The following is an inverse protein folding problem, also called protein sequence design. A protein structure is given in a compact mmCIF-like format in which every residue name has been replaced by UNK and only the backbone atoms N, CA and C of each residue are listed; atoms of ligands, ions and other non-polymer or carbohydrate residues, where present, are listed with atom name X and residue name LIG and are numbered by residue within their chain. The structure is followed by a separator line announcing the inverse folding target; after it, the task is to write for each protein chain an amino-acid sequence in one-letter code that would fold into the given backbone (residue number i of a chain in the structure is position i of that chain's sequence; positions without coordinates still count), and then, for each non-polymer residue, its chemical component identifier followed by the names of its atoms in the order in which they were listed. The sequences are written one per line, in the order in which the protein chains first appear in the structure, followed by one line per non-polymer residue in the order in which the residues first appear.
data_IF_143449605291
#
_entry.id   IF_143449605291
#
_cell.length_a   1.000
_cell.length_b   1.000
_cell.length_c   1.000
_cell.angle_alpha   90.00
_cell.angle_beta   90.00
_cell.angle_gamma   90.00
#
_symmetry.space_group_name_H-M   'P 1'
#
loop_
_entity.id
_entity.type
_entity.pdbx_description
1 polymer ?
#
# COMPACT_ATOMS: atom_id res chain seq x y z
N UNK A 1 10.27 43.62 6.91
CA UNK A 1 11.15 43.92 6.06
C UNK A 1 12.21 42.09 5.60
N UNK A 2 11.74 42.30 4.63
CA UNK A 2 12.03 40.96 3.84
C UNK A 2 13.73 41.10 3.71
N UNK A 3 14.38 40.02 3.98
CA UNK A 3 15.56 40.49 4.36
C UNK A 3 15.99 39.24 2.83
N UNK A 4 16.61 39.79 1.99
CA UNK A 4 17.11 38.95 1.06
C UNK A 4 18.93 38.18 1.59
N UNK A 5 18.32 36.95 2.34
CA UNK A 5 20.08 36.08 2.33
C UNK A 5 20.95 35.89 1.79
N UNK A 6 21.67 36.00 1.39
CA UNK A 6 22.74 35.04 0.50
C UNK A 6 22.93 33.58 0.51
N UNK A 7 23.19 32.69 -0.61
CA UNK A 7 22.76 31.70 -0.81
C UNK A 7 23.32 30.82 0.90
N UNK A 8 24.57 31.12 0.81
CA UNK A 8 25.35 30.85 1.97
C UNK A 8 24.58 30.58 3.33
N UNK A 9 24.43 32.01 3.39
CA UNK A 9 23.72 32.34 5.04
C UNK A 9 22.39 31.63 5.19
N UNK A 10 21.57 31.32 3.90
CA UNK A 10 20.45 30.17 3.95
C UNK A 10 20.47 29.05 4.10
N UNK A 11 22.01 28.46 3.72
CA UNK A 11 22.31 27.10 4.26
C UNK A 11 22.66 26.97 6.05
N UNK A 12 23.67 28.61 6.32
CA UNK A 12 23.92 28.04 7.41
C UNK A 12 22.61 27.92 8.54
N UNK A 13 21.71 29.05 8.17
CA UNK A 13 19.99 29.03 8.93
C UNK A 13 19.78 28.49 8.96
N UNK A 14 19.86 27.14 8.09
CA UNK A 14 18.97 25.80 7.45
C UNK A 14 19.32 24.65 8.75
N UNK A 15 20.78 24.71 8.27
CA UNK A 15 21.68 23.76 9.92
C UNK A 15 21.40 24.20 11.00
N UNK A 16 21.82 25.71 11.57
CA UNK A 16 21.29 25.93 12.71
C UNK A 16 19.95 25.52 13.55
N UNK A 17 18.89 25.54 12.77
CA UNK A 17 17.58 24.83 12.82
C UNK A 17 17.58 23.55 12.60
N UNK A 18 18.69 22.34 12.36
CA UNK A 18 18.21 21.30 11.82
C UNK A 18 16.81 20.58 11.17
N UNK A 19 17.09 21.82 9.82
CA UNK A 19 16.11 22.39 9.01
C UNK A 19 16.15 20.87 7.93
N UNK A 20 15.56 19.94 7.59
CA UNK A 20 14.99 19.14 6.36
C UNK A 20 14.86 19.33 5.12
N UNK A 21 15.66 19.66 4.40
CA UNK A 21 15.73 20.18 3.03
C UNK A 21 15.29 19.16 2.21
N UNK A 22 13.96 19.61 1.39
CA UNK A 22 13.38 18.63 0.06
C UNK A 22 13.59 19.35 -0.98
N UNK A 23 13.77 18.07 -1.98
CA UNK A 23 13.70 19.37 -3.46
C UNK A 23 15.32 19.26 -4.63
N UNK A 24 15.02 19.69 -5.42
CA UNK A 24 16.42 20.13 -6.60
C UNK A 24 16.92 21.75 -6.29
N UNK A 25 17.64 21.93 -6.46
CA UNK A 25 18.21 23.37 -6.44
C UNK A 25 17.49 24.35 -6.89
N UNK A 26 16.25 23.89 -8.10
CA UNK A 26 15.18 25.07 -8.53
C UNK A 26 14.27 24.80 -7.88
N UNK A 27 13.96 23.95 -6.67
CA UNK A 27 12.39 23.73 -6.11
C UNK A 27 12.68 23.21 -4.64
N UNK A 28 13.50 23.94 -4.15
CA UNK A 28 14.09 23.25 -2.13
C UNK A 28 13.30 24.02 -1.54
N UNK A 29 12.86 22.93 -0.83
CA UNK A 29 11.60 23.45 0.81
C UNK A 29 12.43 22.63 2.01
N UNK A 30 12.46 23.88 2.60
CA UNK A 30 12.97 23.60 3.90
C UNK A 30 12.00 23.63 4.84
N UNK A 31 11.90 22.32 6.28
CA UNK A 31 10.84 22.49 6.98
C UNK A 31 11.71 22.23 8.52
N UNK A 32 10.77 22.75 9.41
CA UNK A 32 11.57 22.66 10.75
C UNK A 32 11.29 20.94 11.32
N UNK A 33 12.29 20.47 12.04
CA UNK A 33 12.09 18.80 12.49
C UNK A 33 10.93 18.92 13.14
N UNK A 34 9.74 19.56 13.74
CA UNK A 34 8.81 19.38 14.18
C UNK A 34 7.74 19.27 12.86
N UNK A 35 7.81 20.39 12.38
CA UNK A 35 6.78 20.18 10.46
C UNK A 35 7.57 18.85 9.78
N UNK A 36 8.24 18.88 9.91
CA UNK A 36 8.74 17.18 9.35
C UNK A 36 8.06 16.07 9.51
N UNK A 37 8.38 16.02 11.12
CA UNK A 37 7.55 14.82 11.96
C UNK A 37 6.22 15.08 11.77
N UNK A 38 4.91 16.05 11.66
CA UNK A 38 3.58 16.24 11.27
C UNK A 38 3.38 15.78 10.46
N UNK A 39 4.29 16.34 9.36
CA UNK A 39 4.54 15.35 7.84
C UNK A 39 4.16 14.33 7.67
N UNK A 40 5.02 13.27 8.23
CA UNK A 40 5.55 11.79 8.66
C UNK A 40 4.49 10.95 9.47
N UNK A 41 3.95 11.56 10.32
CA UNK A 41 2.60 11.08 11.00
C UNK A 41 1.49 11.40 10.40
N UNK A 42 1.15 12.56 9.26
CA UNK A 42 -0.21 12.60 8.50
C UNK A 42 0.02 11.65 7.49
N UNK A 43 1.68 11.43 6.89
CA UNK A 43 1.65 10.22 5.98
C UNK A 43 1.34 8.89 6.28
N UNK A 44 1.95 8.47 7.39
CA UNK A 44 1.91 7.44 7.97
C UNK A 44 0.05 7.12 8.51
N UNK A 45 -0.49 8.17 8.94
CA UNK A 45 -2.16 7.98 9.25
C UNK A 45 -2.55 7.68 7.73
N UNK A 46 -2.63 8.26 6.94
CA UNK A 46 -2.96 8.30 5.26
C UNK A 46 -2.80 6.84 5.13
N UNK A 47 -1.88 6.33 5.07
CA UNK A 47 -1.32 4.73 4.75
C UNK A 47 -2.02 3.83 5.38
N UNK A 48 -1.91 3.90 7.05
CA UNK A 48 -2.59 3.27 8.00
C UNK A 48 -4.76 3.30 7.93
N UNK A 49 -4.77 4.22 7.54
CA UNK A 49 -6.14 4.05 6.97
C UNK A 49 -7.11 3.77 5.39
N UNK A 50 -5.80 3.77 4.45
CA UNK A 50 -5.87 2.71 3.48
C UNK A 50 -5.98 1.64 3.84
N UNK A 51 -5.00 1.14 4.46
CA UNK A 51 -4.97 -0.34 4.81
C UNK A 51 -6.27 -0.96 5.70
N UNK A 52 -6.79 -0.21 6.60
CA UNK A 52 -8.16 -0.55 7.49
C UNK A 52 -9.10 -0.92 6.31
N UNK A 53 -8.94 -0.14 5.15
CA UNK A 53 -9.86 0.11 4.20
C UNK A 53 -10.25 -0.84 3.04
N UNK A 54 -8.73 -1.35 2.65
CA UNK A 54 -8.01 -2.40 1.78
C UNK A 54 -7.39 -3.41 2.49
N UNK A 55 -7.73 -3.92 2.99
CA UNK A 55 -7.06 -5.08 3.98
C UNK A 55 -6.44 -6.09 3.21
N UNK A 56 -6.92 -6.02 1.58
CA UNK A 56 -6.82 -7.14 0.91
C UNK A 56 -5.80 -6.74 -0.40
N UNK A 57 -5.24 -5.96 -0.24
CA UNK A 57 -4.57 -4.72 -1.10
C UNK A 57 -3.43 -4.68 -0.32
N UNK A 58 -1.98 -5.05 -1.02
CA UNK A 58 -0.79 -4.75 -0.40
C UNK A 58 -0.60 -3.39 0.00
N UNK A 59 -0.98 -1.91 -0.58
CA UNK A 59 -1.06 -0.60 -0.47
C UNK A 59 -1.44 0.37 -1.78
N UNK A 60 -1.68 1.65 -1.31
CA UNK A 60 -1.72 2.55 -2.61
C UNK A 60 -1.08 2.52 -3.22
N UNK A 61 -0.95 3.62 -4.87
CA UNK A 61 0.27 3.74 -5.00
C UNK A 61 0.65 5.22 -4.67
N UNK A 62 1.76 5.19 -4.86
CA UNK A 62 2.18 7.00 -4.37
C UNK A 62 1.69 8.15 -5.03
N UNK A 63 0.75 8.28 -6.13
CA UNK A 63 0.81 9.15 -6.47
C UNK A 63 -0.99 9.24 -6.07
N UNK A 64 -1.36 8.18 -5.72
CA UNK A 64 -3.01 7.77 -4.81
C UNK A 64 -3.03 8.77 -3.60
N UNK A 65 -1.77 7.96 -2.88
CA UNK A 65 -1.57 8.56 -1.41
C UNK A 65 -1.44 10.05 -1.39
N UNK A 66 -0.56 10.26 -2.22
CA UNK A 66 -0.49 12.04 -2.52
C UNK A 66 -1.72 12.55 -2.93
N UNK A 67 -2.62 12.23 -3.61
CA UNK A 67 -3.89 12.87 -4.12
C UNK A 67 -4.55 12.96 -2.92
N UNK A 68 -4.84 11.54 -2.03
CA UNK A 68 -5.71 11.29 -0.60
C UNK A 68 -5.13 12.32 -0.14
N UNK A 69 -3.96 12.79 0.49
CA UNK A 69 -3.33 13.23 1.69
C UNK A 69 -4.34 14.91 1.91
N UNK A 70 -4.77 14.96 3.13
CA UNK A 70 -5.31 16.00 3.61
C UNK A 70 -5.17 17.69 3.62
N UNK A 71 -3.53 17.61 3.20
CA UNK A 71 -3.41 18.71 3.04
C UNK A 71 -2.17 18.84 1.74
N UNK A 72 -2.05 19.67 0.79
CA UNK A 72 -1.62 19.43 -0.29
C UNK A 72 -0.18 19.63 0.28
N UNK A 73 0.55 18.38 -0.86
CA UNK A 73 1.92 18.07 -0.38
C UNK A 73 2.32 18.45 -1.95
N UNK A 74 3.77 19.04 -2.00
CA UNK A 74 4.69 19.14 -3.41
C UNK A 74 5.16 17.91 -3.17
N UNK A 75 5.01 18.07 -4.77
CA UNK A 75 6.08 16.86 -5.01
C UNK A 75 7.42 16.22 -4.66
N UNK A 76 8.23 17.09 -3.94
CA UNK A 76 9.51 17.00 -4.07
C UNK A 76 9.85 16.70 -2.56
N UNK A 77 8.73 17.13 -1.81
CA UNK A 77 8.18 16.88 -0.43
C UNK A 77 7.89 15.73 -0.52
N UNK A 78 6.88 15.38 -0.98
CA UNK A 78 6.02 13.96 -0.63
C UNK A 78 7.24 12.91 -1.54
N UNK A 79 8.25 13.29 -2.25
CA UNK A 79 9.51 11.96 -2.82
C UNK A 79 10.56 11.86 -1.61
N UNK A 80 11.06 13.32 -0.86
CA UNK A 80 11.60 12.93 0.33
C UNK A 80 10.89 12.50 1.70
N UNK A 81 9.73 12.15 1.59
CA UNK A 81 9.37 11.47 2.84
C UNK A 81 8.99 10.21 2.54
N UNK A 82 8.42 10.13 1.34
CA UNK A 82 8.76 8.45 0.89
C UNK A 82 9.87 8.04 1.32
N UNK A 83 11.40 8.55 0.22
CA UNK A 83 12.38 8.11 0.49
C UNK A 83 13.09 7.92 2.22
N UNK A 84 13.16 8.84 3.16
CA UNK A 84 13.18 8.64 4.67
C UNK A 84 12.15 7.70 5.09
N UNK A 85 11.00 7.78 5.07
CA UNK A 85 10.46 6.22 5.44
C UNK A 85 10.62 5.00 4.99
N UNK A 86 11.20 4.89 3.50
CA UNK A 86 11.82 3.21 2.86
C UNK A 86 13.05 3.44 3.80
N UNK A 87 14.05 4.02 4.09
CA UNK A 87 15.26 4.22 4.26
C UNK A 87 15.28 3.88 5.82
N UNK A 88 14.44 4.27 6.47
CA UNK A 88 14.64 3.73 8.15
C UNK A 88 13.54 2.70 8.57
N UNK A 89 13.17 2.09 6.99
CA UNK A 89 12.16 0.86 7.36
C UNK A 89 10.62 0.92 8.21
N UNK A 90 10.57 2.32 8.02
CA UNK A 90 9.02 2.43 8.52
C UNK A 90 7.91 2.13 7.25
N UNK A 91 8.06 2.38 6.06
CA UNK A 91 7.30 1.73 5.05
C UNK A 91 8.38 0.72 4.19
N UNK A 92 7.45 -0.05 3.56
CA UNK A 92 8.33 -0.64 2.17
C UNK A 92 7.91 -0.14 0.97
N UNK A 93 8.58 -0.41 0.01
CA UNK A 93 8.39 -0.09 -1.20
C UNK A 93 7.94 -1.65 -2.53
N UNK A 94 6.76 -1.36 -3.27
CA UNK A 94 6.80 -2.71 -4.27
C UNK A 94 6.39 -2.23 -4.83
N UNK A 95 7.62 -1.77 -6.32
CA UNK A 95 7.40 -1.21 -7.52
C UNK A 95 6.51 0.13 -6.96
N UNK A 96 5.58 0.71 -7.24
CA UNK A 96 4.72 2.02 -7.02
C UNK A 96 3.75 1.99 -6.12
N UNK A 97 3.93 0.55 -5.28
CA UNK A 97 2.99 0.68 -3.94
C UNK A 97 3.66 0.37 -3.06
N UNK A 98 3.29 1.58 -2.23
CA UNK A 98 3.71 1.87 -0.93
C UNK A 98 3.11 0.86 0.48
N UNK A 99 3.42 0.38 1.53
CA UNK A 99 3.02 -0.45 2.10
C UNK A 99 3.75 -0.05 3.70
N UNK A 100 2.94 -0.58 4.89
CA UNK A 100 3.58 -1.22 6.13
C UNK A 100 4.64 -2.37 5.98
N UNK A 101 5.69 -2.39 6.54
CA UNK A 101 6.26 -3.97 6.49
C UNK A 101 5.44 -5.07 6.99
N UNK A 102 5.08 -4.61 7.85
CA UNK A 102 3.57 -5.66 9.14
C UNK A 102 3.02 -6.32 7.97
N UNK A 103 2.22 -5.18 7.04
CA UNK A 103 1.23 -5.62 6.55
C UNK A 103 1.21 -6.38 5.01
N UNK A 104 0.48 -6.97 5.23
CA UNK A 104 0.30 -8.35 4.25
C UNK A 104 -1.13 -8.29 3.75
N UNK A 105 -1.35 -8.24 2.49
CA UNK A 105 -2.49 -8.44 1.61
C UNK A 105 -2.98 -9.96 2.18
N UNK A 106 -3.84 -9.88 2.80
CA UNK A 106 -4.45 -10.96 3.05
C UNK A 106 -6.27 -10.87 2.84
N UNK A 107 -6.84 -11.91 2.41
CA UNK A 107 -8.42 -12.70 3.04
C UNK A 107 -8.54 -12.29 4.54
N UNK A 108 -9.70 -11.03 4.63
CA UNK A 108 -10.23 -10.56 6.27
C UNK A 108 -11.94 -10.94 6.14
N UNK A 109 -11.69 -11.30 7.80
CA UNK A 109 -13.47 -11.45 7.23
C UNK A 109 -13.70 -12.75 6.72
N UNK A 110 -15.28 -13.16 6.03
CA UNK A 110 -15.66 -13.53 6.06
C UNK A 110 -15.00 -13.87 4.34
N UNK A 111 -14.38 -13.26 3.57
CA UNK A 111 -13.49 -13.38 2.73
C UNK A 111 -12.39 -14.63 2.88
N UNK A 112 -11.99 -14.55 4.20
CA UNK A 112 -10.80 -15.58 5.36
C UNK A 112 -11.22 -17.11 5.01
N UNK A 113 -12.77 -16.67 5.68
CA UNK A 113 -13.59 -18.06 6.16
C UNK A 113 -13.50 -18.69 4.60
N UNK A 114 -14.26 -17.77 3.85
CA UNK A 114 -14.56 -18.64 2.43
C UNK A 114 -13.56 -19.28 1.55
N UNK A 115 -12.16 -18.13 1.96
CA UNK A 115 -11.13 -19.00 1.55
C UNK A 115 -10.60 -19.96 1.77
N UNK A 116 -10.74 -20.46 3.41
CA UNK A 116 -10.47 -21.20 4.05
C UNK A 116 -11.12 -22.70 3.78
N UNK A 117 -12.59 -22.22 3.66
CA UNK A 117 -13.23 -23.55 2.72
C UNK A 117 -13.29 -23.70 1.77
N UNK A 118 -12.54 -23.12 1.03
CA UNK A 118 -12.25 -23.28 -0.70
C UNK A 118 -10.51 -23.98 -1.14
N UNK A 119 -9.88 -23.76 -0.26
CA UNK A 119 -8.68 -23.95 -0.21
C UNK A 119 -8.66 -25.73 -0.16
N UNK A 120 -8.76 -26.32 0.79
CA UNK A 120 -8.37 -27.97 0.32
C UNK A 120 -9.44 -28.66 -0.91
N UNK A 121 -10.38 -27.78 -1.27
CA UNK A 121 -11.10 -28.56 -2.71
C UNK A 121 -9.55 -27.87 -4.06
N UNK A 122 -9.10 -27.16 -4.01
CA UNK A 122 -7.57 -26.44 -4.58
C UNK A 122 -6.99 -27.84 -4.75
N UNK A 123 -6.36 -28.09 -3.41
CA UNK A 123 -4.99 -28.39 -3.50
C UNK A 123 -5.55 -30.31 -3.18
N UNK A 124 -6.97 -30.86 -3.06
CA UNK A 124 -7.17 -32.21 -2.90
C UNK A 124 -6.83 -32.74 -4.43
N UNK A 125 -7.25 -32.09 -5.49
CA UNK A 125 -6.50 -32.01 -6.58
C UNK A 125 -5.94 -31.24 -7.75
N UNK A 126 -4.41 -30.78 -7.61
CA UNK A 126 -4.07 -30.00 -8.29
C UNK A 126 -4.37 -30.19 -10.10
N UNK A 127 -3.76 -31.13 -10.40
CA UNK A 127 -4.28 -31.44 -11.56
C UNK A 127 -5.94 -31.24 -12.59
N UNK A 128 -6.96 -31.45 -11.56
CA UNK A 128 -8.54 -30.93 -12.23
C UNK A 128 -9.24 -30.91 -11.18
N UNK A 129 -8.84 -29.75 -10.43
CA UNK A 129 -10.07 -28.98 -9.53
C UNK A 129 -11.33 -29.20 -9.99
N UNK A 130 -12.13 -29.33 -9.18
CA UNK A 130 -13.21 -29.06 -9.44
C UNK A 130 -13.74 -27.46 -10.05
N UNK A 131 -14.59 -27.37 -10.25
CA UNK A 131 -15.23 -26.13 -11.49
C UNK A 131 -16.31 -25.01 -10.20
N UNK A 132 -15.90 -23.72 -10.40
CA UNK A 132 -16.68 -22.96 -9.43
C UNK A 132 -18.43 -23.93 -8.89
N UNK A 133 -19.01 -24.05 -9.56
CA UNK A 133 -20.70 -24.87 -9.56
C UNK A 133 -20.30 -25.65 -8.33
N UNK A 134 -19.33 -26.53 -8.71
CA UNK A 134 -19.12 -27.62 -7.77
C UNK A 134 -18.51 -27.67 -5.98
N UNK A 135 -17.61 -26.38 -6.11
CA UNK A 135 -17.19 -26.05 -5.14
C UNK A 135 -17.76 -25.34 -4.12
N UNK A 136 -19.14 -24.88 -4.87
CA UNK A 136 -20.20 -23.87 -4.12
C UNK A 136 -21.39 -25.18 -3.70
N UNK A 137 -21.34 -25.88 -4.58
CA UNK A 137 -22.04 -27.42 -4.20
C UNK A 137 -21.26 -27.72 -2.80
N UNK A 138 -20.73 -28.29 -2.61
CA UNK A 138 -19.42 -28.60 -1.64
C UNK A 138 -19.51 -27.80 -0.26
N UNK A 139 -19.26 -26.57 -0.33
CA UNK A 139 -18.74 -25.72 0.53
C UNK A 139 -20.08 -24.64 0.92
N UNK A 140 -21.25 -25.30 0.26
CA UNK A 140 -22.56 -24.79 0.86
C UNK A 140 -22.52 -23.19 0.76
N UNK A 141 -21.85 -22.48 0.08
CA UNK A 141 -21.55 -20.95 -0.40
C UNK A 141 -22.50 -20.93 -1.42
N UNK A 142 -22.79 -19.69 -1.99
CA UNK A 142 -22.90 -19.16 -3.19
C UNK A 142 -22.22 -19.12 -4.34
N UNK A 143 -22.72 -19.30 -5.43
CA UNK A 143 -21.90 -19.26 -6.62
C UNK A 143 -21.08 -17.69 -6.96
N UNK A 144 -21.72 -17.01 -6.98
CA UNK A 144 -21.28 -15.55 -6.96
C UNK A 144 -20.22 -15.26 -5.80
N UNK A 145 -20.58 -15.72 -4.62
CA UNK A 145 -19.48 -15.42 -3.15
C UNK A 145 -18.17 -16.30 -4.04
N UNK A 146 -18.37 -18.08 -3.56
CA UNK A 146 -16.80 -18.32 -4.70
C UNK A 146 -16.24 -17.79 -5.63
N UNK A 147 -17.11 -17.66 -6.80
CA UNK A 147 -15.89 -16.57 -7.57
C UNK A 147 -15.54 -15.43 -7.17
N UNK A 148 -16.49 -14.52 -6.40
CA UNK A 148 -15.55 -13.37 -5.68
C UNK A 148 -14.62 -13.32 -5.07
N UNK A 149 -14.25 -14.60 -3.64
CA UNK A 149 -13.39 -15.01 -3.19
C UNK A 149 -12.35 -15.51 -4.24
N UNK A 150 -12.77 -16.08 -5.26
CA UNK A 150 -11.14 -17.20 -6.22
C UNK A 150 -10.83 -15.58 -7.00
N UNK A 151 -11.60 -14.96 -7.36
CA UNK A 151 -11.04 -13.91 -7.84
C UNK A 151 -10.19 -13.07 -7.03
N UNK A 152 -10.26 -12.78 -6.02
CA UNK A 152 -9.38 -12.13 -5.16
C UNK A 152 -7.97 -12.81 -4.83
N UNK A 153 -8.36 -13.63 -4.53
CA UNK A 153 -7.15 -15.00 -4.06
C UNK A 153 -5.98 -14.71 -5.73
N UNK A 154 -6.96 -14.40 -6.53
CA UNK A 154 -6.05 -14.64 -7.59
C UNK A 154 -5.49 -12.97 -8.03
N UNK A 155 -6.12 -12.18 -7.61
CA UNK A 155 -5.31 -10.99 -7.34
C UNK A 155 -3.89 -10.96 -6.31
N UNK A 156 -4.08 -11.66 -5.48
CA UNK A 156 -2.94 -11.84 -4.56
C UNK A 156 -2.26 -12.63 -4.96
N UNK A 157 -2.28 -13.38 -5.91
CA UNK A 157 -1.01 -14.47 -6.34
C UNK A 157 -1.21 -15.90 -5.42
N UNK A 158 -2.36 -16.11 -4.33
CA UNK A 158 -2.81 -17.09 -3.93
C UNK A 158 -3.42 -18.36 -4.68
N UNK A 159 -4.13 -17.62 -6.07
CA UNK A 159 -4.54 -19.01 -6.66
C UNK A 159 -4.47 -18.41 -8.71
N UNK A 160 -4.66 -19.57 -9.67
CA UNK A 160 -4.23 -18.78 -10.93
C UNK A 160 -5.43 -19.09 -11.98
N UNK A 161 -6.12 -18.06 -12.21
CA UNK A 161 -7.48 -18.37 -13.26
C UNK A 161 -6.77 -19.00 -14.94
N UNK A 162 -7.25 -20.37 -15.24
CA UNK A 162 -6.69 -20.55 -16.43
C UNK A 162 -8.41 -20.69 -17.46
N UNK A 163 -9.14 -21.19 -16.69
CA UNK A 163 -10.57 -20.72 -17.24
C UNK A 163 -11.60 -20.03 -16.68
N UNK A 164 -12.78 -19.39 -17.51
CA UNK A 164 -13.87 -18.58 -16.75
C UNK A 164 -14.28 -19.11 -15.08
N UNK A 165 -14.43 -20.47 -15.23
CA UNK A 165 -14.53 -21.04 -14.30
C UNK A 165 -13.49 -22.14 -13.59
N UNK A 166 -12.00 -21.78 -13.71
CA UNK A 166 -11.87 -22.92 -13.48
C UNK A 166 -9.94 -22.08 -13.19
N UNK A 167 -10.06 -22.43 -11.59
CA UNK A 167 -8.89 -21.79 -10.41
C UNK A 167 -8.13 -23.25 -10.11
N UNK A 168 -6.55 -22.66 -10.39
CA UNK A 168 -5.74 -23.48 -9.69
C UNK A 168 -4.99 -22.73 -8.53
N UNK A 169 -3.93 -23.68 -7.72
CA UNK A 169 -2.94 -23.13 -6.83
C UNK A 169 -1.89 -22.82 -7.96
N UNK A 170 -0.77 -22.07 -7.68
CA UNK A 170 0.39 -21.43 -8.32
C UNK A 170 1.12 -22.57 -8.70
#
# INVERSE_FOLDING_TARGET
ATRNLATGEVADVLAANDAVVAGDSSNQLALSPEAWSARRDDFLTALDAFHAANPARLGPAAAQLRRTHKRFVPEPLFNALVAALVSDGTIASDGMLLHRPDHQAGLTGDDATHWAALLPLLEENPGAPPVVHDMASSTGLAVNVVMKTLRQAVRMGMAVQIAGNRFYMP
#
